data_IF_906614897526
#
_entry.id   IF_906614897526
#
_cell.length_a   1.000
_cell.length_b   1.000
_cell.length_c   1.000
_cell.angle_alpha   90.00
_cell.angle_beta   90.00
_cell.angle_gamma   90.00
#
_symmetry.space_group_name_H-M   'P 1'
#
loop_
_entity.id
_entity.type
_entity.pdbx_description
1 polymer ?
#
# COMPACT_ATOMS: atom_id res chain seq x y z
N UNK A 1 6.31 22.22 7.56
CA UNK A 1 7.04 21.09 6.64
C UNK A 1 5.93 20.95 5.90
N UNK A 2 5.84 20.39 4.74
CA UNK A 2 4.86 19.29 3.94
C UNK A 2 5.64 18.40 3.78
N UNK A 3 4.29 17.18 4.28
CA UNK A 3 4.60 15.97 4.35
C UNK A 3 5.36 15.46 3.28
N UNK A 4 5.91 13.98 3.31
CA UNK A 4 5.81 13.25 2.73
C UNK A 4 4.99 12.32 2.41
N UNK A 5 4.19 11.82 1.17
CA UNK A 5 2.80 10.94 1.30
C UNK A 5 3.34 9.90 0.31
N UNK A 6 2.65 8.94 0.24
CA UNK A 6 3.05 7.88 -0.28
C UNK A 6 0.95 7.61 -0.54
N UNK A 7 0.92 6.98 -1.66
CA UNK A 7 -0.16 6.85 -2.37
C UNK A 7 -0.04 5.21 -2.80
N UNK A 8 -0.83 4.79 -2.21
CA UNK A 8 -1.46 2.90 -2.65
C UNK A 8 -2.60 3.23 -3.58
N UNK A 9 -2.27 2.12 -4.48
CA UNK A 9 -3.34 1.43 -5.30
C UNK A 9 -3.47 0.15 -5.33
N UNK A 10 -4.87 -0.21 -4.74
CA UNK A 10 -5.09 -1.67 -5.05
C UNK A 10 -5.92 -2.22 -5.81
N UNK A 11 -6.28 -3.45 -6.19
CA UNK A 11 -7.77 -3.88 -6.63
C UNK A 11 -8.96 -3.97 -5.80
N UNK A 12 -9.77 -3.55 -6.33
CA UNK A 12 -11.26 -3.47 -5.25
C UNK A 12 -12.14 -5.12 -5.91
N UNK A 13 -11.69 -6.38 -5.46
CA UNK A 13 -12.19 -7.56 -5.91
C UNK A 13 -13.04 -8.06 -4.60
N UNK A 14 -14.07 -8.38 -4.06
CA UNK A 14 -14.58 -9.06 -3.18
C UNK A 14 -16.28 -8.52 -3.06
N UNK A 15 -16.98 -9.06 -2.29
CA UNK A 15 -18.34 -8.66 -1.51
C UNK A 15 -18.27 -7.59 -0.76
N UNK A 16 -19.24 -6.54 -0.88
CA UNK A 16 -19.25 -5.55 -0.29
C UNK A 16 -18.83 -5.50 1.29
N UNK A 17 -19.55 -6.47 1.67
CA UNK A 17 -19.35 -6.59 3.53
C UNK A 17 -17.78 -7.08 3.74
N UNK A 18 -16.88 -7.14 2.74
CA UNK A 18 -15.39 -8.01 2.72
C UNK A 18 -14.25 -6.03 2.49
N UNK A 19 -15.38 -5.18 1.86
CA UNK A 19 -14.91 -3.82 1.80
C UNK A 19 -15.12 -2.86 2.52
N UNK A 20 -16.68 -3.37 3.16
CA UNK A 20 -16.73 -2.28 4.63
C UNK A 20 -16.50 -2.85 5.72
N UNK A 21 -15.78 -4.04 5.85
CA UNK A 21 -14.83 -4.48 6.86
C UNK A 21 -13.45 -3.91 7.01
N UNK A 22 -12.84 -3.86 5.56
CA UNK A 22 -11.90 -3.57 5.00
C UNK A 22 -11.61 -1.83 5.58
N UNK A 23 -12.78 -1.17 5.04
CA UNK A 23 -12.93 0.34 5.60
C UNK A 23 -12.58 0.31 7.37
N UNK A 24 -13.78 -0.29 8.01
CA UNK A 24 -13.38 -0.18 8.93
C UNK A 24 -11.99 -0.26 9.84
N UNK A 25 -11.71 -1.91 9.44
CA UNK A 25 -10.46 -2.20 9.92
C UNK A 25 -8.92 -1.40 9.83
N UNK A 26 -9.24 -0.39 8.79
CA UNK A 26 -7.98 0.27 8.39
C UNK A 26 -8.27 1.50 9.18
N UNK A 27 -9.53 2.15 9.42
CA UNK A 27 -9.77 3.62 10.27
C UNK A 27 -9.29 3.26 11.84
N UNK A 28 -9.15 2.06 12.65
CA UNK A 28 -8.84 1.51 13.68
C UNK A 28 -7.40 1.89 13.75
N UNK A 29 -6.21 1.99 12.66
CA UNK A 29 -5.25 2.17 12.74
C UNK A 29 -4.97 3.35 12.56
N UNK A 30 -6.09 4.24 12.54
CA UNK A 30 -5.86 5.97 12.42
C UNK A 30 -5.89 6.28 14.24
N UNK A 31 -6.71 5.98 14.80
CA UNK A 31 -7.02 5.83 16.56
C UNK A 31 -5.80 5.36 16.93
N UNK A 32 -4.87 4.17 17.03
CA UNK A 32 -4.29 3.92 17.76
C UNK A 32 -2.92 4.15 17.63
N UNK A 33 -2.66 4.59 16.82
CA UNK A 33 -0.86 4.97 16.87
C UNK A 33 -0.74 6.56 17.42
N UNK A 34 -1.26 7.28 17.70
CA UNK A 34 -1.74 8.70 18.39
C UNK A 34 -0.71 9.13 19.68
N UNK A 35 0.14 8.00 19.68
CA UNK A 35 1.07 7.67 21.14
C UNK A 35 2.59 7.81 21.08
N UNK A 36 2.90 8.65 21.52
CA UNK A 36 4.57 8.87 22.16
C UNK A 36 5.47 9.72 20.90
N UNK A 37 5.31 9.57 19.83
CA UNK A 37 6.26 10.17 18.65
C UNK A 37 6.09 11.57 18.36
N UNK A 38 5.25 12.41 18.29
CA UNK A 38 4.87 13.97 18.04
C UNK A 38 4.85 14.16 16.91
N UNK A 39 4.80 13.26 15.85
CA UNK A 39 4.51 13.29 14.23
C UNK A 39 3.10 12.30 13.86
N UNK A 40 1.97 12.73 13.52
CA UNK A 40 0.99 12.60 13.56
C UNK A 40 1.04 11.61 12.50
N UNK A 41 1.48 10.64 12.55
CA UNK A 41 1.30 9.58 11.66
C UNK A 41 -0.09 9.25 11.20
N UNK A 42 -1.23 10.05 10.40
CA UNK A 42 -1.87 10.03 10.49
C UNK A 42 -1.87 9.10 8.82
N UNK A 43 -2.60 7.82 8.43
CA UNK A 43 -3.12 7.15 7.62
C UNK A 43 -4.36 7.77 7.19
N UNK A 44 -4.56 8.72 6.47
CA UNK A 44 -6.28 9.05 6.20
C UNK A 44 -6.48 7.93 5.06
N UNK A 45 -6.97 6.75 5.41
CA UNK A 45 -7.07 5.72 4.77
C UNK A 45 -8.62 6.13 4.17
N UNK A 46 -8.83 6.85 2.46
CA UNK A 46 -9.99 7.19 2.29
C UNK A 46 -9.97 5.80 1.21
N UNK A 47 -10.95 4.90 1.39
CA UNK A 47 -11.47 4.10 0.37
C UNK A 47 -12.37 5.17 -0.88
N UNK A 48 -11.42 5.28 -1.69
CA UNK A 48 -12.40 5.99 -2.88
C UNK A 48 -12.73 4.78 -3.97
N UNK A 49 -14.05 4.48 -3.35
CA UNK A 49 -14.68 3.65 -4.28
C UNK A 49 -15.17 4.46 -6.01
N UNK A 50 -14.98 5.59 -6.36
CA UNK A 50 -14.71 5.95 -7.39
C UNK A 50 -14.23 7.67 -7.50
N UNK A 51 -12.72 7.33 -7.68
CA UNK A 51 -11.93 8.46 -8.38
C UNK A 51 -10.98 8.54 -9.51
N UNK A 52 -11.48 7.79 -10.62
CA UNK A 52 -11.42 7.83 -11.53
C UNK A 52 -11.22 6.37 -12.37
N UNK A 53 -11.38 5.35 -11.50
CA UNK A 53 -11.90 3.82 -12.11
C UNK A 53 -12.43 3.18 -11.81
N UNK A 54 -13.64 2.04 -11.70
CA UNK A 54 -14.31 1.72 -11.08
C UNK A 54 -13.35 0.37 -10.74
N UNK A 55 -13.42 0.40 -9.14
CA UNK A 55 -12.51 -1.48 -8.63
C UNK A 55 -11.28 -1.03 -8.23
N UNK A 56 -11.11 0.30 -8.22
CA UNK A 56 -9.83 0.64 -7.52
C UNK A 56 -10.30 1.21 -5.60
N UNK A 57 -8.78 0.97 -4.82
CA UNK A 57 -8.84 1.40 -3.70
C UNK A 57 -7.24 2.43 -3.85
N UNK A 58 -7.83 3.50 -3.32
CA UNK A 58 -7.11 4.21 -3.30
C UNK A 58 -6.31 4.67 -1.87
N UNK A 59 -5.11 4.70 -1.22
CA UNK A 59 -5.10 4.95 0.01
C UNK A 59 -3.93 6.14 -0.08
N UNK A 60 -3.90 6.73 1.18
CA UNK A 60 -2.79 8.00 1.31
C UNK A 60 -2.68 7.96 2.98
N UNK A 61 -1.14 7.82 2.79
CA UNK A 61 -0.08 7.90 4.29
C UNK A 61 0.91 8.86 4.18
N UNK A 62 0.89 9.62 5.71
CA UNK A 62 2.13 9.61 5.90
C UNK A 62 3.40 9.28 5.72
N UNK A 63 4.65 10.26 5.39
CA UNK A 63 5.60 9.95 5.49
C UNK A 63 6.50 8.79 4.82
N UNK A 64 5.74 7.43 5.56
CA UNK A 64 6.60 6.24 5.27
C UNK A 64 5.06 5.30 4.95
N UNK A 65 3.77 5.73 4.86
CA UNK A 65 2.55 5.00 4.50
C UNK A 65 3.22 3.76 5.18
N UNK A 66 2.41 3.23 6.19
CA UNK A 66 3.00 1.68 6.35
C UNK A 66 1.81 0.73 5.57
N UNK A 67 2.42 0.22 4.66
CA UNK A 67 1.88 -0.97 4.20
C UNK A 67 2.51 -2.01 4.49
N UNK A 68 3.01 -2.34 5.08
CA UNK A 68 2.24 -3.46 5.86
C UNK A 68 1.43 -3.64 6.57
N UNK A 69 0.88 -2.52 7.12
CA UNK A 69 -0.77 -2.64 7.85
C UNK A 69 -1.75 -2.63 6.79
N UNK A 70 -1.56 -2.16 5.95
CA UNK A 70 -2.76 -2.16 4.49
C UNK A 70 -1.94 -4.04 3.85
N UNK A 71 -1.42 -4.34 3.96
CA UNK A 71 -1.25 -5.34 3.25
C UNK A 71 -1.69 -6.49 4.12
N UNK A 72 -1.78 -6.21 5.78
CA UNK A 72 -1.87 -7.22 6.67
C UNK A 72 -3.43 -7.30 6.78
N UNK A 73 -3.97 -6.01 6.83
CA UNK A 73 -5.50 -6.35 6.39
C UNK A 73 -6.32 -6.90 5.68
N UNK A 74 -5.86 -6.66 4.20
CA UNK A 74 -6.18 -7.27 3.19
C UNK A 74 -6.07 -8.62 3.12
N UNK A 75 -4.74 -9.10 3.83
CA UNK A 75 -4.77 -10.58 4.09
C UNK A 75 -5.68 -11.06 4.87
N UNK A 76 -5.94 -10.25 6.40
CA UNK A 76 -7.03 -10.80 6.65
C UNK A 76 -8.26 -10.72 6.29
N UNK A 77 -9.02 -9.91 5.74
CA UNK A 77 -9.83 -9.96 4.67
C UNK A 77 -10.03 -10.68 3.73
N UNK A 78 -8.93 -11.08 3.45
CA UNK A 78 -8.86 -12.20 2.04
C UNK A 78 -9.28 -13.78 3.00
N UNK A 79 -8.61 -13.83 4.23
CA UNK A 79 -8.81 -15.13 4.96
C UNK A 79 -9.85 -15.23 5.38
N UNK A 80 -10.54 -14.31 5.93
CA UNK A 80 -12.26 -14.13 6.43
C UNK A 80 -13.02 -14.72 5.69
N UNK A 81 -12.90 -13.96 4.38
CA UNK A 81 -14.13 -13.91 3.34
C UNK A 81 -14.08 -14.56 2.24
N UNK A 82 -12.52 -15.86 2.53
CA UNK A 82 -12.63 -16.91 1.59
C UNK A 82 -11.86 -16.55 0.17
N UNK A 83 -11.42 -15.36 -0.37
CA UNK A 83 -11.50 -14.57 -1.59
C UNK A 83 -10.47 -15.52 -2.03
N UNK A 84 -10.86 -15.44 -3.07
CA UNK A 84 -9.74 -16.28 -4.36
C UNK A 84 -8.71 -16.28 -5.24
N UNK A 85 -8.69 -14.45 -5.03
CA UNK A 85 -7.27 -13.71 -6.22
C UNK A 85 -6.63 -13.13 -5.18
N UNK A 86 -5.68 -13.38 -5.71
CA UNK A 86 -4.25 -12.30 -4.86
C UNK A 86 -4.43 -11.09 -5.52
N UNK A 87 -3.81 -10.15 -4.33
CA UNK A 87 -4.30 -8.18 -4.74
C UNK A 87 -2.59 -7.44 -5.16
N UNK A 88 -2.87 -6.89 -6.02
CA UNK A 88 -1.34 -6.42 -6.34
C UNK A 88 -1.43 -4.76 -5.76
N UNK A 89 -0.95 -4.62 -4.57
CA UNK A 89 -0.77 -3.26 -4.32
C UNK A 89 0.29 -2.16 -4.83
N UNK A 90 0.40 -1.17 -5.46
CA UNK A 90 1.35 -0.31 -6.43
C UNK A 90 1.73 0.80 -5.43
N UNK A 91 2.55 1.25 -4.71
CA UNK A 91 2.50 2.37 -4.17
C UNK A 91 3.82 3.58 -4.61
N UNK A 92 3.50 4.71 -4.54
CA UNK A 92 4.48 5.92 -4.91
C UNK A 92 4.97 6.90 -3.60
N UNK A 93 5.65 7.05 -3.33
CA UNK A 93 6.65 7.61 -2.80
C UNK A 93 6.59 9.45 -3.36
N UNK A 94 5.57 10.29 -2.63
CA UNK A 94 5.76 11.41 -3.69
C UNK A 94 6.52 12.66 -2.43
N UNK A 95 6.98 13.71 -3.25
CA UNK A 95 8.09 14.91 -2.51
C UNK A 95 7.05 16.04 -3.11
N UNK A 96 6.23 17.08 -1.71
CA UNK A 96 5.69 18.32 -2.76
C UNK A 96 6.73 18.76 -3.61
N UNK A 97 8.13 18.89 -3.12
CA UNK A 97 9.44 19.53 -3.53
C UNK A 97 9.67 18.91 -4.72
N UNK A 98 9.84 17.96 -4.80
CA UNK A 98 10.84 17.07 -5.55
C UNK A 98 9.90 15.86 -6.56
N UNK A 99 8.59 15.68 -6.51
CA UNK A 99 7.97 14.71 -7.58
C UNK A 99 8.23 13.38 -6.44
N UNK A 100 8.09 12.48 -7.72
CA UNK A 100 8.00 11.30 -7.89
C UNK A 100 9.27 10.84 -7.10
N UNK A 101 9.38 9.91 -6.06
CA UNK A 101 10.86 9.82 -5.70
C UNK A 101 11.18 8.43 -5.36
N UNK A 102 10.46 7.47 -5.10
CA UNK A 102 10.63 6.32 -5.03
C UNK A 102 9.11 5.41 -5.04
N UNK A 103 8.37 4.09 -4.45
CA UNK A 103 7.57 3.31 -5.07
C UNK A 103 8.26 1.84 -5.00
N UNK A 104 7.03 0.87 -5.45
CA UNK A 104 7.36 -0.24 -5.43
C UNK A 104 5.62 -0.59 -5.80
N UNK A 105 5.62 -2.35 -5.57
CA UNK A 105 4.65 -2.87 -5.95
C UNK A 105 4.44 -4.32 -4.62
N UNK A 106 3.75 -4.45 -4.33
CA UNK A 106 3.45 -5.42 -2.92
C UNK A 106 2.17 -6.61 -3.29
N UNK A 107 2.47 -7.82 -4.14
CA UNK A 107 1.01 -8.96 -3.89
C UNK A 107 1.10 -9.47 -3.16
N UNK A 108 -0.29 -9.57 -2.03
CA UNK A 108 -0.38 -9.74 -1.11
C UNK A 108 -1.84 -11.62 -1.50
N UNK A 109 -1.78 -12.48 -0.26
CA UNK A 109 -2.97 -12.97 -0.38
C UNK A 109 -2.79 -14.35 0.50
N UNK A 110 -3.49 -14.20 0.99
CA UNK A 110 -4.01 -14.78 2.49
C UNK A 110 -2.89 -14.87 3.55
N UNK A 111 -2.50 -14.16 4.11
CA UNK A 111 -1.46 -14.00 5.10
C UNK A 111 -0.11 -13.82 4.37
N UNK A 112 0.32 -14.18 2.73
CA UNK A 112 1.40 -14.15 2.26
C UNK A 112 1.57 -13.18 1.70
N UNK A 113 2.98 -12.54 1.20
CA UNK A 113 2.91 -11.16 0.67
C UNK A 113 4.84 -11.14 -0.07
N UNK A 114 4.76 -10.62 -0.80
CA UNK A 114 6.19 -10.34 -2.10
C UNK A 114 6.00 -9.02 -2.31
N UNK A 115 6.85 -8.29 -1.95
CA UNK A 115 7.61 -6.68 -2.16
C UNK A 115 8.34 -6.82 -2.85
N UNK A 116 8.18 -5.96 -4.27
CA UNK A 116 9.41 -5.33 -4.76
C UNK A 116 9.45 -4.01 -5.11
N UNK A 117 10.53 -3.22 -4.08
CA UNK A 117 10.95 -1.97 -4.12
C UNK A 117 11.82 -1.54 -5.15
N UNK A 118 11.43 -0.21 -5.88
CA UNK A 118 12.01 -0.16 -7.54
C UNK A 118 13.61 0.05 -7.13
N UNK A 119 13.98 0.87 -6.25
CA UNK A 119 15.26 1.04 -5.73
C UNK A 119 16.26 -0.79 -5.82
N UNK A 120 15.18 -1.99 -5.45
CA UNK A 120 15.86 -3.09 -5.30
C UNK A 120 15.71 -3.73 -6.78
N UNK A 121 14.66 -3.62 -7.68
CA UNK A 121 14.65 -3.69 -9.16
C UNK A 121 15.47 -3.28 -9.78
N UNK A 122 16.01 -1.60 -9.49
CA UNK A 122 17.16 -0.91 -10.08
C UNK A 122 18.01 -1.86 -10.16
N UNK A 123 18.56 -1.99 -8.77
CA UNK A 123 20.25 -2.41 -8.27
C UNK A 123 20.54 -4.08 -9.04
N UNK A 124 19.10 -4.32 -8.36
CA UNK A 124 19.39 -5.90 -9.31
C UNK A 124 19.72 -6.13 -11.29
N UNK A 125 19.00 -5.27 -11.58
CA UNK A 125 18.72 -5.21 -13.10
C UNK A 125 20.09 -4.55 -13.31
N UNK A 126 20.56 -3.65 -12.91
CA UNK A 126 22.39 -3.08 -12.96
C UNK A 126 23.14 -3.97 -12.88
N UNK A 127 23.45 -4.97 -12.03
CA UNK A 127 23.82 -6.14 -11.82
C UNK A 127 23.97 -7.04 -13.00
N UNK A 128 22.48 -7.54 -13.27
CA UNK A 128 22.26 -8.41 -14.42
C UNK A 128 23.32 -8.05 -16.20
N UNK A 129 22.70 -6.23 -15.88
CA UNK A 129 23.51 -6.14 -17.32
C UNK A 129 24.73 -6.32 -17.34
N UNK A 130 25.47 -5.66 -15.93
CA UNK A 130 26.73 -5.78 -15.91
C UNK A 130 27.75 -7.12 -15.76
N UNK A 131 27.10 -7.88 -15.59
CA UNK A 131 27.79 -9.35 -15.57
C UNK A 131 26.93 -10.17 -16.94
N UNK A 132 25.95 -9.53 -17.88
CA UNK A 132 25.82 -10.14 -19.10
C UNK A 132 27.05 -9.57 -20.07
N UNK A 133 27.73 -8.50 -20.06
CA UNK A 133 28.95 -8.14 -20.90
C UNK A 133 30.85 -8.89 -20.59
N UNK A 134 30.26 -10.60 -20.22
CA UNK A 134 31.68 -11.30 -19.98
C UNK A 134 31.17 -12.42 -20.69
#
# INVERSE_FOLDING_TARGET
MEGYWCQFIAPVSGPEEALNWLEQKLSEYDESDRTECGQSHELPCRIERNGGQPGQLKLIGDGDGNIDAIVNAICEMQKKYHLTEPWAITWAETCPDEGLYGGGAVVCFRGQSTTMCTSNWVAETIQKLRGSDQ
#
